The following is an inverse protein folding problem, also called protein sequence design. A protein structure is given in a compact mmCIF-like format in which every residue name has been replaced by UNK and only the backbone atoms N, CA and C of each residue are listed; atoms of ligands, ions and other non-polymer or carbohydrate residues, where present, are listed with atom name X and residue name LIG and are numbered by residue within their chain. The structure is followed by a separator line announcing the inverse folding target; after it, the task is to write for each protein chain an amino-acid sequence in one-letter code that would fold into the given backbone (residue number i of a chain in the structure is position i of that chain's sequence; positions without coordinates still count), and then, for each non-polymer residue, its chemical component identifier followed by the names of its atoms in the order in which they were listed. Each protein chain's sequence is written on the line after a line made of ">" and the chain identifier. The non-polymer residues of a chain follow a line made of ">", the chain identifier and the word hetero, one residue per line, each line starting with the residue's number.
data_IF_144753004531
#
_entry.id   IF_144753004531
#
_cell.length_a   1.000
_cell.length_b   1.000
_cell.length_c   1.000
_cell.angle_alpha   90.00
_cell.angle_beta   90.00
_cell.angle_gamma   90.00
#
_symmetry.space_group_name_H-M   'P 1'
#
loop_
_entity.id
_entity.type
_entity.pdbx_description
1 polymer ?
#
# COMPACT_ATOMS: atom_id res chain seq x y z
N UNK A 1 19.78 18.20 -5.56
CA UNK A 1 18.93 18.15 -4.78
C UNK A 1 16.74 18.53 -4.96
N UNK A 2 16.66 17.02 -5.70
CA UNK A 2 15.25 16.82 -5.42
C UNK A 2 15.01 16.45 -4.47
N UNK A 3 13.46 16.77 -4.03
CA UNK A 3 13.05 16.61 -2.95
C UNK A 3 11.48 16.07 -3.08
N UNK A 4 10.78 14.78 -2.24
CA UNK A 4 9.38 14.70 -2.22
C UNK A 4 8.94 15.15 -0.54
N UNK A 5 7.58 15.62 -1.19
CA UNK A 5 7.06 16.39 0.27
C UNK A 5 5.78 15.58 0.78
N UNK A 6 4.75 14.90 1.28
CA UNK A 6 4.07 14.12 1.63
C UNK A 6 3.56 14.63 2.53
N UNK A 7 2.45 15.29 2.45
CA UNK A 7 1.33 15.73 3.21
C UNK A 7 0.02 14.84 3.04
N UNK A 8 0.62 14.50 4.48
CA UNK A 8 -0.56 13.42 4.97
C UNK A 8 -1.84 13.51 5.80
N UNK A 9 -2.45 14.60 5.02
CA UNK A 9 -3.67 14.95 5.99
C UNK A 9 -4.87 13.72 5.95
N UNK A 10 -5.18 12.75 4.90
CA UNK A 10 -5.88 12.16 4.99
C UNK A 10 -5.28 11.05 5.08
N UNK A 11 -3.97 10.52 5.52
CA UNK A 11 -3.17 9.38 6.01
C UNK A 11 -2.48 9.40 4.75
N UNK A 12 -1.55 7.89 4.47
CA UNK A 12 -1.07 8.15 3.29
C UNK A 12 -1.03 6.17 3.43
N UNK A 13 -1.19 5.02 2.25
CA UNK A 13 -1.37 4.29 1.85
C UNK A 13 -0.27 4.28 0.48
N UNK A 14 -0.13 2.99 0.20
CA UNK A 14 0.81 2.79 -0.88
C UNK A 14 0.45 3.44 -2.47
N UNK A 15 -0.82 2.67 -2.55
CA UNK A 15 -1.88 3.38 -3.63
C UNK A 15 -2.29 4.40 -3.91
N UNK A 16 -2.64 5.01 -2.71
CA UNK A 16 -2.40 6.63 -2.46
C UNK A 16 -0.69 7.31 -2.75
N UNK A 17 0.14 6.95 -2.34
CA UNK A 17 1.67 6.93 -3.16
C UNK A 17 2.47 7.28 -5.11
N UNK A 18 1.55 5.86 -5.33
CA UNK A 18 1.53 5.73 -5.79
C UNK A 18 0.90 5.84 -7.08
N UNK A 19 -0.49 6.83 -6.34
CA UNK A 19 -1.67 7.83 -7.58
C UNK A 19 -0.79 9.18 -7.63
N UNK A 20 -0.18 9.43 -6.62
CA UNK A 20 0.25 10.53 -6.18
C UNK A 20 1.63 10.96 -7.24
N UNK A 21 2.56 9.70 -7.57
CA UNK A 21 3.94 9.45 -8.18
C UNK A 21 3.26 9.69 -9.58
N UNK A 22 2.38 9.15 -10.12
CA UNK A 22 1.55 8.49 -11.21
C UNK A 22 1.34 10.34 -11.92
N UNK A 23 0.23 10.95 -11.21
CA UNK A 23 0.03 12.34 -11.48
C UNK A 23 0.90 13.23 -11.63
N UNK A 24 2.32 13.14 -10.38
CA UNK A 24 3.09 13.70 -10.53
C UNK A 24 4.38 13.63 -11.46
N UNK A 25 3.91 13.16 -12.44
CA UNK A 25 4.39 12.62 -13.91
C UNK A 25 5.17 11.20 -14.15
N UNK A 26 5.28 10.37 -12.79
CA UNK A 26 5.85 9.00 -13.49
C UNK A 26 4.80 8.54 -14.73
N UNK A 27 5.40 7.59 -15.49
CA UNK A 27 4.80 7.25 -15.96
C UNK A 27 4.50 5.56 -15.81
N UNK A 28 3.40 5.47 -16.01
CA UNK A 28 2.46 3.75 -15.23
C UNK A 28 3.43 2.66 -16.10
N UNK A 29 4.31 2.63 -16.80
CA UNK A 29 5.19 1.96 -17.47
C UNK A 29 6.40 1.37 -16.29
N UNK A 30 6.51 2.58 -16.06
CA UNK A 30 8.05 2.16 -15.05
C UNK A 30 7.60 1.83 -13.56
N UNK A 31 6.15 2.01 -13.40
CA UNK A 31 5.81 0.97 -12.17
C UNK A 31 5.79 -0.30 -12.58
N UNK A 32 4.62 -0.58 -13.72
CA UNK A 32 4.77 -1.87 -14.31
C UNK A 32 6.20 -2.78 -14.26
N UNK A 33 6.97 -2.12 -15.15
CA UNK A 33 8.44 -2.67 -15.46
C UNK A 33 8.95 -2.97 -13.91
N UNK A 34 8.81 -2.22 -12.87
CA UNK A 34 9.25 -3.16 -11.91
C UNK A 34 8.88 -3.13 -11.15
N UNK A 35 7.25 -3.76 -11.04
CA UNK A 35 6.45 -4.73 -10.40
C UNK A 35 7.06 -6.08 -11.40
N UNK A 36 6.76 -6.05 -12.54
CA UNK A 36 7.10 -7.34 -13.29
C UNK A 36 8.66 -7.99 -13.48
N UNK A 37 9.70 -6.90 -13.02
CA UNK A 37 10.72 -7.52 -12.50
C UNK A 37 10.58 -8.43 -11.00
N UNK A 38 9.54 -8.57 -10.16
CA UNK A 38 9.31 -9.23 -9.56
C UNK A 38 8.90 -10.81 -9.40
N UNK A 39 8.72 -10.94 -11.10
CA UNK A 39 8.25 -12.45 -11.22
C UNK A 39 6.62 -12.56 -10.45
N UNK A 40 6.32 -11.70 -9.80
CA UNK A 40 4.75 -12.58 -9.12
C UNK A 40 3.64 -12.54 -10.21
N UNK A 41 3.00 -13.41 -10.47
CA UNK A 41 2.04 -13.45 -11.22
C UNK A 41 0.87 -12.81 -10.73
N UNK A 42 -0.30 -12.50 -11.37
CA UNK A 42 -1.70 -12.06 -10.95
C UNK A 42 -1.68 -10.78 -10.33
N UNK A 43 -0.79 -9.43 -10.52
CA UNK A 43 -0.73 -8.64 -10.30
C UNK A 43 -0.84 -7.41 -11.92
N UNK A 44 -2.17 -6.67 -11.58
CA UNK A 44 -2.22 -5.46 -12.87
C UNK A 44 -2.21 -4.69 -12.27
N UNK A 45 -1.49 -3.23 -12.82
CA UNK A 45 -1.01 -2.10 -11.81
C UNK A 45 -1.88 -0.87 -12.93
N UNK A 46 -2.96 -0.34 -12.36
CA UNK A 46 -3.62 0.62 -13.93
C UNK A 46 -3.39 2.15 -13.10
N UNK A 47 -3.50 3.07 -13.66
CA UNK A 47 -4.10 4.49 -13.52
C UNK A 47 -4.78 5.31 -13.90
N UNK A 48 -6.07 5.93 -13.59
CA UNK A 48 -7.29 6.76 -13.65
C UNK A 48 -7.15 8.07 -13.22
N UNK A 49 -7.45 8.94 -14.18
CA UNK A 49 -8.25 9.89 -13.19
C UNK A 49 -9.33 10.62 -12.73
N UNK A 50 -9.43 10.60 -11.27
CA UNK A 50 -10.32 10.77 -10.78
C UNK A 50 -10.47 12.21 -10.00
N UNK A 51 -11.91 12.50 -10.01
CA UNK A 51 -12.48 13.75 -9.27
C UNK A 51 -13.24 13.63 -8.09
N UNK A 52 -12.80 13.65 -6.79
CA UNK A 52 -13.74 13.75 -5.42
C UNK A 52 -13.36 15.23 -4.48
N UNK A 53 -14.76 15.32 -3.70
CA UNK A 53 -14.54 16.66 -3.32
C UNK A 53 -13.88 17.92 -4.40
N UNK A 54 -14.37 17.46 -5.39
CA UNK A 54 -13.70 18.90 -6.27
C UNK A 54 -12.22 19.03 -6.65
N UNK A 55 -11.19 18.20 -6.06
CA UNK A 55 -10.33 17.62 -6.21
C UNK A 55 -9.87 16.90 -7.47
N UNK A 56 -9.29 17.00 -8.79
CA UNK A 56 -8.51 16.30 -9.56
C UNK A 56 -7.26 15.28 -8.64
N UNK A 57 -6.80 13.76 -9.08
CA UNK A 57 -5.75 13.60 -8.82
C UNK A 57 -5.86 12.02 -9.96
N UNK A 58 -4.63 11.47 -9.83
CA UNK A 58 -4.35 10.07 -10.43
C UNK A 58 -4.92 8.90 -9.17
N UNK A 59 -5.61 7.87 -9.54
CA UNK A 59 -6.18 7.24 -8.70
C UNK A 59 -4.84 5.87 -9.31
N UNK A 60 -4.17 4.92 -8.52
CA UNK A 60 -3.21 4.12 -8.65
C UNK A 60 -4.67 3.29 -8.63
N UNK A 61 -5.07 2.34 -9.41
CA UNK A 61 -5.68 1.01 -9.01
C UNK A 61 -4.36 -0.83 -9.12
N UNK A 62 -4.42 -0.78 -7.73
CA UNK A 62 -3.54 -2.37 -8.04
C UNK A 62 -4.94 -3.17 -7.64
N UNK A 63 -4.48 -4.17 -8.67
CA UNK A 63 -5.89 -5.53 -8.81
C UNK A 63 -4.64 -6.77 -8.57
N UNK A 64 -4.81 -7.13 -7.42
CA UNK A 64 -3.97 -8.78 -7.10
C UNK A 64 -5.13 -9.72 -6.90
N UNK A 65 -4.61 -10.64 -8.24
CA UNK A 65 -5.90 -11.87 -8.58
C UNK A 65 -5.40 -12.85 -7.35
N UNK A 66 -4.89 -12.90 -7.03
CA UNK A 66 -3.79 -14.13 -5.82
C UNK A 66 -4.02 -13.76 -4.21
N UNK A 67 -5.07 -14.51 -3.56
CA UNK A 67 -4.62 -14.55 -2.12
C UNK A 67 -3.06 -15.19 -1.37
N UNK A 68 -1.75 -14.96 -2.43
CA UNK A 68 -0.96 -15.96 -1.64
C UNK A 68 -0.21 -14.70 -0.79
N UNK A 69 -0.08 -15.43 -0.01
CA UNK A 69 0.49 -14.79 1.49
C UNK A 69 1.94 -15.33 0.81
N UNK A 70 3.42 -14.13 1.51
CA UNK A 70 4.36 -14.14 1.86
C UNK A 70 5.02 -14.15 3.09
N UNK A 71 6.25 -15.01 3.74
CA UNK A 71 6.75 -14.64 4.43
C UNK A 71 7.54 -13.52 4.66
N UNK A 72 7.71 -13.03 5.43
CA UNK A 72 8.77 -11.72 5.42
C UNK A 72 10.37 -12.05 4.49
N UNK A 73 10.91 -13.76 5.16
CA UNK A 73 12.03 -14.03 3.92
C UNK A 73 11.56 -14.07 3.10
N UNK A 74 10.02 -13.94 2.41
CA UNK A 74 10.04 -14.65 1.15
C UNK A 74 9.93 -13.58 0.21
N UNK A 75 9.59 -12.26 0.75
CA UNK A 75 9.61 -10.90 0.63
C UNK A 75 10.45 -10.52 -0.07
N UNK A 76 11.55 -10.67 1.13
CA UNK A 76 13.42 -10.31 0.82
C UNK A 76 13.93 -10.97 -0.12
N UNK A 77 13.64 -12.44 -0.42
CA UNK A 77 14.07 -12.66 -1.37
C UNK A 77 13.25 -12.98 -2.77
N UNK A 78 12.55 -12.39 -2.50
CA UNK A 78 12.02 -12.05 -4.33
C UNK A 78 12.50 -10.95 -4.38
N UNK A 79 12.66 -9.88 -3.84
CA UNK A 79 13.36 -8.51 -4.11
C UNK A 79 14.52 -8.27 -4.70
N UNK A 80 15.79 -9.24 -3.14
CA UNK A 80 16.67 -9.11 -3.67
C UNK A 80 17.34 -10.27 -5.17
N UNK A 81 16.44 -11.18 -5.41
CA UNK A 81 16.55 -11.67 -6.50
C UNK A 81 16.29 -11.20 -8.05
N UNK A 82 15.42 -9.93 -7.80
CA UNK A 82 14.44 -9.27 -9.06
C UNK A 82 15.82 -8.76 -9.84
N UNK A 83 16.42 -9.61 -10.68
CA UNK A 83 17.15 -8.86 -11.53
C UNK A 83 16.85 -7.84 -12.53
N UNK A 84 15.99 -7.53 -12.96
CA UNK A 84 15.42 -6.02 -13.36
C UNK A 84 14.96 -5.02 -12.60
N UNK A 85 15.65 -5.01 -11.52
CA UNK A 85 15.54 -3.74 -10.10
C UNK A 85 16.73 -3.02 -10.46
N UNK A 86 16.53 -1.91 -10.78
CA UNK A 86 18.11 -1.09 -10.21
C UNK A 86 18.96 -1.32 -8.78
N UNK A 87 19.42 -1.03 -8.64
CA UNK A 87 20.62 -1.28 -7.03
C UNK A 87 19.69 -0.22 -6.31
N UNK A 88 19.11 0.73 -6.85
CA UNK A 88 18.89 2.01 -5.85
C UNK A 88 17.63 1.48 -5.39
N UNK A 89 16.52 1.15 -6.51
CA UNK A 89 15.15 0.37 -5.68
C UNK A 89 15.40 -0.47 -5.37
N UNK A 90 15.79 -1.55 -5.28
CA UNK A 90 16.41 -2.76 -4.52
C UNK A 90 16.64 -2.30 -3.16
N UNK A 91 17.88 -1.24 -2.84
CA UNK A 91 17.97 -1.27 -1.41
C UNK A 91 16.93 -0.51 -0.92
N UNK A 92 16.57 0.40 -1.39
CA UNK A 92 15.59 1.24 -0.96
C UNK A 92 14.01 -0.04 -0.25
N UNK A 93 13.77 -0.46 -1.53
CA UNK A 93 12.79 -1.42 -0.74
C UNK A 93 13.03 -2.35 0.13
N UNK A 94 14.40 -3.14 0.22
CA UNK A 94 15.02 -3.80 1.20
C UNK A 94 14.58 -2.98 2.21
N UNK A 95 15.19 -2.39 2.45
CA UNK A 95 15.36 -1.18 3.96
C UNK A 95 13.74 -0.98 3.74
N UNK A 96 12.62 -0.72 3.68
CA UNK A 96 11.30 -0.22 4.02
C UNK A 96 10.99 -1.43 4.05
N UNK A 97 10.96 -2.79 3.70
CA UNK A 97 9.93 -4.12 4.12
C UNK A 97 10.77 -4.55 5.35
N UNK A 98 12.31 -4.75 5.93
CA UNK A 98 12.83 -4.67 6.74
C UNK A 98 12.18 -3.70 8.59
N UNK A 99 11.89 -2.51 8.13
CA UNK A 99 11.48 -1.78 8.62
C UNK A 99 9.93 -1.97 9.29
N UNK A 100 9.54 -2.61 8.30
CA UNK A 100 8.04 -2.42 8.31
C UNK A 100 7.84 -4.11 9.05
N UNK A 101 8.93 -5.69 8.84
CA UNK A 101 8.75 -6.12 9.62
C UNK A 101 9.22 -6.07 11.49
N UNK A 102 10.34 -5.27 11.16
CA UNK A 102 10.88 -4.65 12.79
C UNK A 102 9.54 -4.30 13.69
N UNK A 103 8.98 -3.15 13.05
CA UNK A 103 6.88 -2.50 13.54
C UNK A 103 6.66 -3.80 13.68
N UNK A 104 6.09 -4.90 12.93
CA UNK A 104 4.86 -5.54 13.25
C UNK A 104 5.76 -6.58 14.15
N UNK A 105 6.95 -6.77 14.49
CA UNK A 105 7.34 -7.71 15.41
C UNK A 105 6.88 -7.13 16.76
N UNK A 106 7.52 -5.70 17.24
CA UNK A 106 7.05 -4.96 18.17
C UNK A 106 6.27 -4.77 18.53
N UNK A 107 5.15 -4.51 17.18
CA UNK A 107 3.46 -4.39 17.83
C UNK A 107 3.04 -5.56 18.20
N UNK A 108 3.48 -6.92 17.39
CA UNK A 108 2.19 -8.14 18.04
C UNK A 108 3.40 -8.72 19.37
N UNK A 109 4.49 -8.54 19.46
CA UNK A 109 5.38 -8.46 20.67
C UNK A 109 6.08 -10.03 20.14
N UNK A 110 6.40 -10.39 19.14
CA UNK A 110 7.20 -11.87 18.41
C UNK A 110 8.52 -11.20 18.40
N UNK A 111 9.04 -12.14 18.60
CA UNK A 111 10.60 -11.80 17.55
C UNK A 111 10.07 -12.19 16.20
N UNK A 112 10.95 -11.40 15.36
CA UNK A 112 11.21 -11.28 13.76
C UNK A 112 11.47 -12.57 12.88
N UNK A 113 11.94 -13.59 13.48
CA UNK A 113 11.95 -14.59 13.01
C UNK A 113 10.48 -15.65 13.08
N UNK A 114 9.66 -15.57 14.17
CA UNK A 114 8.45 -15.54 14.41
C UNK A 114 7.12 -14.84 13.57
N UNK A 115 7.53 -13.45 12.94
CA UNK A 115 6.35 -12.72 12.44
C UNK A 115 5.65 -13.30 11.40
N UNK A 116 4.42 -13.28 12.32
CA UNK A 116 2.84 -13.74 11.20
C UNK A 116 2.63 -12.61 10.24
N UNK A 117 2.87 -12.72 8.63
CA UNK A 117 2.07 -11.02 8.33
C UNK A 117 0.55 -11.48 8.08
N UNK A 118 0.28 -10.72 8.98
CA UNK A 118 -1.89 -10.72 8.97
C UNK A 118 -2.02 -9.72 8.27
N UNK A 119 -1.15 -8.69 7.79
CA UNK A 119 -2.06 -7.53 7.06
C UNK A 119 -0.63 -7.10 6.15
N UNK A 120 0.46 -7.35 6.15
CA UNK A 120 1.60 -7.09 4.90
C UNK A 120 1.71 -8.64 4.12
N UNK A 121 1.86 -9.27 4.37
CA UNK A 121 1.98 -10.45 3.64
C UNK A 121 1.42 -10.95 2.36
N UNK A 122 1.22 -9.71 1.92
CA UNK A 122 0.37 -10.03 0.42
C UNK A 122 1.33 -9.06 -0.72
N UNK A 123 0.95 -9.21 -2.27
CA UNK A 123 1.39 -8.95 -3.34
C UNK A 123 1.26 -7.58 -3.15
N UNK A 124 0.67 -6.83 -2.58
CA UNK A 124 -0.15 -5.77 -2.42
C UNK A 124 1.33 -5.20 -1.98
N UNK A 125 1.87 -5.22 -0.64
CA UNK A 125 2.63 -4.63 -0.12
C UNK A 125 4.09 -4.65 -1.02
N UNK A 126 4.16 -5.60 -1.85
CA UNK A 126 5.46 -5.41 -2.59
C UNK A 126 5.39 -4.77 -3.80
N UNK A 127 3.87 -4.58 -4.24
CA UNK A 127 3.82 -3.32 -5.18
C UNK A 127 3.87 -2.03 -4.49
N UNK A 128 3.16 -1.44 -3.46
CA UNK A 128 3.55 -0.43 -3.16
C UNK A 128 5.14 0.17 -3.01
N UNK A 129 6.01 -0.92 -2.26
CA UNK A 129 7.10 -0.97 -1.59
C UNK A 129 7.89 -0.32 -2.69
N UNK A 130 8.17 -1.58 -3.81
CA UNK A 130 8.95 -1.51 -4.95
C UNK A 130 8.21 -0.47 -6.10
N UNK A 131 7.03 -0.56 -6.35
CA UNK A 131 6.35 0.69 -7.06
C UNK A 131 6.57 2.10 -6.52
N UNK A 132 6.90 2.71 -5.40
CA UNK A 132 7.16 3.78 -5.15
C UNK A 132 8.75 3.75 -4.90
N UNK A 133 9.26 3.03 -4.71
CA UNK A 133 10.53 3.08 -4.92
C UNK A 133 11.00 3.34 -6.24
N UNK A 134 10.35 2.59 -7.13
CA UNK A 134 10.73 2.88 -9.01
C UNK A 134 10.35 4.69 -9.15
N UNK A 135 9.26 4.54 -8.99
CA UNK A 135 8.81 5.99 -8.89
C UNK A 135 9.15 7.29 -8.15
N UNK A 136 9.91 6.79 -7.07
CA UNK A 136 10.90 7.83 -6.70
C UNK A 136 12.00 7.71 -7.11
N UNK A 137 12.76 6.75 -7.52
CA UNK A 137 14.03 6.88 -8.70
C UNK A 137 13.70 7.65 -10.10
N UNK A 138 12.89 7.18 -10.47
CA UNK A 138 12.68 8.00 -11.85
C UNK A 138 12.36 9.48 -11.88
N UNK A 139 11.48 10.06 -10.91
CA UNK A 139 11.63 11.21 -10.12
C UNK A 139 13.27 11.66 -9.79
N UNK A 140 14.29 11.14 -9.65
CA UNK A 140 15.26 11.05 -8.89
C UNK A 140 15.23 11.93 -7.71
N UNK A 141 14.24 11.71 -6.80
CA UNK A 141 14.39 12.10 -5.62
C UNK A 141 15.57 11.64 -4.65
N UNK A 142 15.86 12.16 -4.05
CA UNK A 142 17.58 12.11 -2.90
C UNK A 142 16.64 12.55 -1.85
N UNK A 143 15.43 12.73 -1.00
CA UNK A 143 14.39 13.19 0.23
C UNK A 143 13.47 13.03 -0.13
N UNK A 144 12.69 12.68 1.20
CA UNK A 144 11.25 12.13 1.25
C UNK A 144 11.48 12.83 3.09
N UNK A 145 10.76 14.00 2.48
CA UNK A 145 9.41 14.34 4.13
C UNK A 145 8.39 14.18 4.21
N UNK A 146 7.76 14.24 5.45
CA UNK A 146 6.56 14.02 5.26
C UNK A 146 6.01 14.89 6.78
N UNK A 147 4.53 14.91 6.33
CA UNK A 147 4.24 15.75 7.57
C UNK A 147 3.47 15.38 8.72
N UNK A 148 3.27 16.04 10.35
CA UNK A 148 2.83 14.50 11.11
C UNK A 148 1.91 13.87 10.21
N UNK A 149 1.74 12.70 11.00
CA UNK A 149 0.89 11.72 10.27
C UNK A 149 -0.58 12.01 11.56
N UNK A 150 -1.87 11.97 10.98
CA UNK A 150 -2.43 12.49 11.68
C UNK A 150 -3.56 10.83 12.14
N UNK A 151 -3.11 10.62 13.47
CA UNK A 151 -3.23 9.09 13.62
C UNK A 151 -5.04 9.34 14.27
N UNK A 152 -5.48 8.45 13.48
CA UNK A 152 -7.20 8.68 13.99
C UNK A 152 -7.08 7.50 15.57
N UNK A 153 -8.07 7.85 16.32
CA UNK A 153 -8.11 6.86 17.38
C UNK A 153 -9.33 5.76 16.87
N UNK A 154 -8.07 4.51 16.71
CA UNK A 154 -8.50 3.49 16.45
C UNK A 154 -8.56 2.75 17.96
N UNK A 155 -10.00 3.09 17.97
CA UNK A 155 -10.74 1.96 19.20
C UNK A 155 -11.35 0.83 18.18
N UNK A 156 -10.16 0.21 17.99
CA UNK A 156 -10.60 -1.55 17.57
C UNK A 156 -11.82 -2.17 18.32
N UNK A 157 -12.45 -2.48 17.26
CA UNK A 157 -13.56 -3.35 17.95
C UNK A 157 -13.57 -3.87 18.66
N UNK A 158 -13.72 -3.77 20.25
CA UNK A 158 -13.87 -4.95 21.28
C UNK A 158 -15.09 -6.12 21.23
N UNK A 159 -14.34 -6.53 20.77
CA UNK A 159 -15.48 -7.93 20.55
C UNK A 159 -15.49 -8.61 21.85
N UNK A 160 -15.86 -8.59 22.94
CA UNK A 160 -16.32 -9.20 24.01
C UNK A 160 -16.08 -10.89 23.50
N UNK A 161 -15.14 -11.57 23.81
CA UNK A 161 -15.02 -12.96 23.57
C UNK A 161 -16.52 -13.46 24.49
N UNK A 162 -17.69 -14.33 23.89
CA UNK A 162 -18.76 -14.56 24.09
C UNK A 162 -19.62 -14.50 25.00
N UNK A 163 -20.94 -13.79 24.36
CA UNK A 163 -22.34 -14.38 24.76
C UNK A 163 -22.49 -15.07 23.70
N UNK A 164 -23.31 -15.89 23.87
CA UNK A 164 -24.15 -16.79 22.97
C UNK A 164 -25.51 -16.11 22.39
N UNK A 165 -25.78 -15.97 21.22
CA UNK A 165 -26.88 -15.37 20.63
C UNK A 165 -28.06 -15.97 21.40
N UNK A 166 -29.14 -15.87 21.76
CA UNK A 166 -30.41 -16.33 21.21
C UNK A 166 -31.00 -14.89 20.83
N UNK A 167 -32.24 -14.84 19.56
CA UNK A 167 -33.53 -14.15 19.69
C UNK A 167 -33.37 -12.99 18.56
N UNK A 168 -34.04 -13.03 17.73
CA UNK A 168 -34.33 -11.95 16.70
C UNK A 168 -34.38 -10.57 17.05
N UNK A 169 -34.26 -9.73 16.05
CA UNK A 169 -35.00 -8.46 17.00
C UNK A 169 -34.80 -7.27 15.47
N UNK A 170 -35.35 -7.06 14.89
CA UNK A 170 -35.75 -5.80 13.76
C UNK A 170 -34.76 -4.49 13.56
N UNK A 171 -34.93 -3.83 12.33
CA UNK A 171 -35.02 -2.33 12.47
C UNK A 171 -33.58 -1.72 12.46
N UNK A 172 -32.74 -0.88 11.43
CA UNK A 172 -33.35 0.10 10.79
C UNK A 172 -32.07 0.70 10.05
N UNK A 173 -31.29 0.74 8.55
CA UNK A 173 -31.65 1.30 7.28
C UNK A 173 -31.11 2.95 7.24
N UNK A 174 -30.52 3.50 6.43
CA UNK A 174 -30.01 4.28 5.65
C UNK A 174 -28.76 4.70 5.72
N UNK A 175 -27.85 4.75 4.48
CA UNK A 175 -27.19 5.98 3.92
C UNK A 175 -27.19 5.61 2.58
N UNK A 176 -28.15 5.59 1.42
CA UNK A 176 -27.95 5.41 -0.04
C UNK A 176 -27.43 6.85 -0.86
N UNK A 177 -26.24 6.66 -1.25
CA UNK A 177 -25.94 7.69 -2.27
C UNK A 177 -26.55 7.43 -3.35
N UNK A 178 -27.50 8.28 -3.68
CA UNK A 178 -28.22 8.60 -5.29
C UNK A 178 -27.58 8.99 -6.02
N UNK A 179 -26.99 8.47 -6.97
CA UNK A 179 -26.41 8.93 -8.16
C UNK A 179 -27.26 9.84 -9.61
N UNK A 180 -26.78 10.92 -9.48
CA UNK A 180 -27.96 11.78 -10.38
C UNK A 180 -27.51 11.98 -11.28
N UNK A 181 -27.30 10.52 -12.24
CA UNK A 181 -27.39 10.70 -13.98
C UNK A 181 -28.70 10.81 -14.51
N UNK A 182 -28.73 12.07 -15.22
CA UNK A 182 -29.88 12.11 -16.35
C UNK A 182 -29.64 13.37 -17.35
N UNK A 183 -29.00 13.32 -18.08
CA UNK A 183 -28.95 14.32 -19.45
C UNK A 183 -30.84 14.22 -19.77
#
# INVERSE_FOLDING_TARGET
>A
MRAAYIQSVGGASGDMLLGALLDGGVPVDVIEAAIGALGISGVVVSAQIDVRCEVRGARALVDVSAAKRYSPQQMLDIVSHAAGLSEGVRSQAMAVLNALFDAEAKVHGHDRAAVHLDELGTADTLVDVVGVAAGLEYLAVERVYASPLVLGEATGPRRPRRVQQPGAGHAGDHCRVESAHRT
#
